data_IF_785654020113
#
_entry.id   IF_785654020113
#
_cell.length_a   1.000
_cell.length_b   1.000
_cell.length_c   1.000
_cell.angle_alpha   90.00
_cell.angle_beta   90.00
_cell.angle_gamma   90.00
#
_symmetry.space_group_name_H-M   'P 1'
#
loop_
_entity.id
_entity.type
_entity.pdbx_description
1 polymer ?
#
# COMPACT_ATOMS: atom_id res chain seq x y z
N UNK A 1 20.66 -4.62 2.65
CA UNK A 1 19.50 -3.22 2.52
C UNK A 1 18.47 -3.60 2.94
N UNK A 2 17.74 -2.84 3.96
CA UNK A 2 16.58 -3.08 4.29
C UNK A 2 15.54 -3.20 3.38
N UNK A 3 14.20 -4.68 3.63
CA UNK A 3 13.44 -4.92 2.62
C UNK A 3 12.43 -3.32 2.35
N UNK A 4 12.31 -3.31 1.26
CA UNK A 4 11.44 -2.30 0.95
C UNK A 4 10.29 -2.90 0.97
N UNK A 5 9.57 -2.39 1.47
CA UNK A 5 7.93 -2.97 1.92
C UNK A 5 6.51 -2.04 1.44
N UNK A 6 5.89 -2.24 1.06
CA UNK A 6 4.36 -1.85 0.59
C UNK A 6 4.19 -0.54 1.48
N UNK A 7 4.27 -0.05 2.67
CA UNK A 7 4.37 1.02 4.23
C UNK A 7 5.35 2.14 3.59
N UNK A 8 6.63 1.50 2.93
CA UNK A 8 8.03 2.20 2.69
C UNK A 8 7.30 3.29 1.38
N UNK A 9 6.74 2.54 0.23
CA UNK A 9 6.26 3.49 -0.88
C UNK A 9 5.13 4.36 -0.25
N UNK A 10 4.10 4.04 0.52
CA UNK A 10 3.20 4.73 0.55
C UNK A 10 3.51 5.43 1.04
N UNK A 11 4.54 5.96 2.21
CA UNK A 11 5.48 6.62 3.42
C UNK A 11 5.96 7.68 2.39
N UNK A 12 6.45 7.11 1.23
CA UNK A 12 7.18 7.88 0.41
C UNK A 12 6.12 8.77 -0.76
N UNK A 13 5.09 8.00 -1.22
CA UNK A 13 4.09 8.75 -1.86
C UNK A 13 3.09 10.07 -0.93
N UNK A 14 2.93 9.75 0.14
CA UNK A 14 2.72 10.81 1.23
C UNK A 14 3.20 11.90 0.98
N UNK A 15 5.13 11.29 1.35
CA UNK A 15 5.71 12.69 1.82
C UNK A 15 6.31 13.44 0.34
N UNK A 16 6.44 12.79 -0.31
CA UNK A 16 7.21 13.25 -1.91
C UNK A 16 5.81 13.34 -2.94
N UNK A 17 4.73 12.94 -2.82
CA UNK A 17 3.85 12.87 -4.21
C UNK A 17 4.33 12.33 -5.22
N UNK A 18 5.63 11.25 -4.79
CA UNK A 18 6.45 10.61 -5.81
C UNK A 18 7.04 9.32 -5.45
N UNK A 19 7.04 8.75 -6.30
CA UNK A 19 7.62 7.05 -5.79
C UNK A 19 8.76 6.83 -6.92
N UNK A 20 9.80 6.26 -6.94
CA UNK A 20 10.63 6.14 -8.01
C UNK A 20 10.65 4.74 -8.64
N UNK A 21 11.14 4.50 -10.19
CA UNK A 21 11.14 3.06 -10.38
C UNK A 21 11.55 2.40 -9.56
N UNK A 22 12.97 2.49 -9.17
CA UNK A 22 13.67 1.45 -8.60
C UNK A 22 12.98 0.95 -6.92
N UNK A 23 12.32 2.10 -6.53
CA UNK A 23 11.58 1.55 -4.98
C UNK A 23 10.37 0.54 -5.42
N UNK A 24 9.64 0.82 -6.88
CA UNK A 24 8.62 -0.44 -7.30
C UNK A 24 9.25 -1.69 -7.66
N UNK A 25 10.29 -1.81 -8.59
CA UNK A 25 11.19 -2.50 -8.75
C UNK A 25 11.54 -3.87 -7.30
N UNK A 26 11.82 -2.91 -6.14
CA UNK A 26 11.98 -3.90 -5.00
C UNK A 26 11.00 -4.32 -4.43
N UNK A 27 9.91 -3.81 -4.31
CA UNK A 27 7.98 -4.78 -4.58
C UNK A 27 7.58 -5.79 -4.55
N UNK A 28 7.61 -6.76 -3.92
CA UNK A 28 6.76 -7.70 -4.49
C UNK A 28 5.75 -7.41 -5.92
N UNK A 29 5.27 -8.52 -6.87
CA UNK A 29 3.88 -8.62 -7.43
C UNK A 29 2.85 -8.23 -6.73
N UNK A 30 2.02 -8.54 -5.35
CA UNK A 30 1.49 -9.03 -4.19
C UNK A 30 1.06 -7.29 -3.79
N UNK A 31 2.55 -6.86 -3.73
CA UNK A 31 2.26 -4.70 -2.65
C UNK A 31 2.15 -4.71 -3.88
N UNK A 32 2.68 -4.65 -5.48
CA UNK A 32 2.66 -3.67 -6.52
C UNK A 32 1.24 -3.51 -6.78
N UNK A 33 0.56 -4.07 -7.10
CA UNK A 33 -0.36 -5.18 -7.60
C UNK A 33 -1.80 -3.90 -6.49
N UNK A 34 -1.45 -4.17 -5.47
CA UNK A 34 -2.67 -3.78 -4.14
C UNK A 34 -1.86 -2.55 -4.32
N UNK A 35 -0.95 -1.77 -3.89
CA UNK A 35 -0.52 0.00 -4.25
C UNK A 35 -0.52 0.88 -5.15
N UNK A 36 -1.13 -0.31 -6.73
CA UNK A 36 -1.79 0.22 -7.61
C UNK A 36 -2.85 0.63 -7.40
N UNK A 37 -3.72 -0.61 -7.29
CA UNK A 37 -5.53 -0.42 -6.60
C UNK A 37 -5.66 0.91 -5.50
N UNK A 38 -4.98 0.89 -4.63
CA UNK A 38 -5.10 2.35 -3.63
C UNK A 38 -4.16 3.33 -4.28
N UNK A 39 -3.76 3.46 -5.10
CA UNK A 39 -3.37 4.68 -6.03
C UNK A 39 -4.36 5.02 -6.64
N UNK A 40 -4.78 4.28 -7.78
CA UNK A 40 -6.60 4.33 -8.18
C UNK A 40 -7.58 4.72 -7.93
N UNK A 41 -8.10 4.38 -6.43
CA UNK A 41 -9.00 4.60 -5.64
C UNK A 41 -9.17 6.11 -5.22
N UNK A 42 -7.50 6.25 -4.93
CA UNK A 42 -6.38 7.85 -4.04
C UNK A 42 -6.80 8.49 -4.97
N UNK A 43 -6.06 8.78 -6.13
CA UNK A 43 -6.81 9.63 -7.25
C UNK A 43 -8.43 9.70 -7.73
N UNK A 44 -9.30 8.87 -7.68
CA UNK A 44 -10.37 8.97 -7.95
C UNK A 44 -11.01 9.57 -7.35
N UNK A 45 -10.99 9.10 -6.12
CA UNK A 45 -12.02 9.36 -4.93
C UNK A 45 -11.81 10.23 -3.89
N UNK A 46 -9.97 9.98 -3.68
CA UNK A 46 -9.50 11.09 -3.20
C UNK A 46 -8.77 12.64 -3.75
N UNK A 47 -9.20 12.54 -5.06
CA UNK A 47 -8.79 13.73 -5.70
C UNK A 47 -7.07 13.93 -5.36
N UNK A 48 -6.16 13.17 -5.25
CA UNK A 48 -5.21 13.26 -5.25
C UNK A 48 -4.48 13.40 -4.09
N UNK A 49 -5.10 14.26 -2.74
CA UNK A 49 -4.86 14.38 -1.34
C UNK A 49 -3.98 13.70 -0.42
N UNK A 50 -2.47 13.86 -0.38
CA UNK A 50 -1.66 13.02 0.09
C UNK A 50 -2.42 12.29 1.49
N UNK A 51 -2.96 13.21 2.48
CA UNK A 51 -3.44 12.45 3.64
C UNK A 51 -3.87 11.35 3.68
N UNK A 52 -4.85 11.26 2.44
CA UNK A 52 -5.92 10.24 2.02
C UNK A 52 -5.52 8.81 1.88
N UNK A 53 -4.29 9.18 1.35
CA UNK A 53 -3.70 7.54 1.05
C UNK A 53 -3.60 6.93 2.55
N UNK A 54 -4.20 5.44 1.98
CA UNK A 54 -3.87 4.70 3.47
C UNK A 54 -2.44 4.59 3.54
N UNK A 55 -2.27 4.58 5.07
CA UNK A 55 -0.92 4.00 5.82
C UNK A 55 -0.33 2.20 5.34
N UNK A 56 -1.54 1.32 5.90
CA UNK A 56 -1.76 0.03 6.39
C UNK A 56 -2.37 -0.83 4.99
N UNK A 57 -1.59 -2.03 4.36
CA UNK A 57 -1.91 -2.76 3.44
C UNK A 57 -3.29 -3.56 3.83
N UNK A 58 -4.28 -3.40 2.75
CA UNK A 58 -5.47 -4.14 2.38
C UNK A 58 -5.27 -5.58 3.15
N UNK A 59 -4.34 -6.17 2.75
CA UNK A 59 -3.92 -7.74 2.76
C UNK A 59 -3.88 -8.08 4.27
N UNK A 60 -3.44 -7.06 5.37
CA UNK A 60 -2.94 -7.40 6.46
C UNK A 60 -4.14 -7.39 7.53
N UNK A 61 -5.20 -6.62 7.05
CA UNK A 61 -6.61 -7.00 7.77
C UNK A 61 -7.04 -8.22 7.27
N UNK A 62 -7.45 -8.70 6.34
CA UNK A 62 -8.16 -9.69 5.54
C UNK A 62 -7.48 -11.14 6.18
N UNK A 63 -6.09 -10.94 6.26
CA UNK A 63 -5.54 -12.17 7.31
C UNK A 63 -5.71 -12.61 8.59
N UNK A 64 -5.91 -11.42 9.50
CA UNK A 64 -6.65 -11.05 10.56
C UNK A 64 -7.93 -11.26 10.92
N UNK A 65 -8.51 -11.26 9.93
CA UNK A 65 -10.42 -11.68 10.07
C UNK A 65 -10.17 -13.08 9.75
N UNK A 66 -9.62 -13.51 8.93
CA UNK A 66 -9.47 -15.26 8.68
C UNK A 66 -9.34 -16.07 9.64
N UNK A 67 -8.34 -15.77 10.65
CA UNK A 67 -7.64 -16.75 11.58
C UNK A 67 -8.74 -16.04 13.05
N UNK A 68 -9.40 -15.44 12.90
CA UNK A 68 -10.48 -15.28 14.06
C UNK A 68 -11.67 -15.86 13.76
N UNK A 69 -12.20 -16.51 12.75
CA UNK A 69 -13.12 -16.86 12.30
C UNK A 69 -12.88 -18.06 12.51
N UNK A 70 -11.53 -19.02 12.85
CA UNK A 70 -10.90 -20.12 12.59
C UNK A 70 -11.33 -20.98 14.21
N UNK A 71 -11.66 -20.08 15.15
CA UNK A 71 -11.15 -20.21 16.88
C UNK A 71 -12.33 -20.28 17.33
N UNK A 72 -13.47 -20.68 16.66
CA UNK A 72 -15.21 -21.48 16.94
C UNK A 72 -15.33 -22.17 16.58
#
# INVERSE_FOLDING_TARGET
MSEYKYEDAVKQLQESGAIGLQDLKSLSYDDLNELFEEIKVWCLYANGKLDKLPKESKKKDKKKDKKKDKKD
#
